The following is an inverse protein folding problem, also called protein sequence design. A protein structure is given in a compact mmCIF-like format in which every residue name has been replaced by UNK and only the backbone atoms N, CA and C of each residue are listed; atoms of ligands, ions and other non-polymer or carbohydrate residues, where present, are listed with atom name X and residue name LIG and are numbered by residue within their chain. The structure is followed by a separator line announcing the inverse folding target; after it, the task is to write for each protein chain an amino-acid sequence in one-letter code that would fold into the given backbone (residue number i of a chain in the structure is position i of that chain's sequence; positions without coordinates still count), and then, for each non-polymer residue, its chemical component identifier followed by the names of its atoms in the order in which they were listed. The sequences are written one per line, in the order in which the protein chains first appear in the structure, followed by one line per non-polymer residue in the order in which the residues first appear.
data_IF_898798970430
#
_entry.id   IF_898798970430
#
_cell.length_a   1.000
_cell.length_b   1.000
_cell.length_c   1.000
_cell.angle_alpha   90.00
_cell.angle_beta   90.00
_cell.angle_gamma   90.00
#
_symmetry.space_group_name_H-M   'P 1'
#
loop_
_entity.id
_entity.type
_entity.pdbx_description
1 polymer ?
#
# COMPACT_ATOMS: atom_id res chain seq x y z
N UNK A 1 -3.89 10.64 -2.98
CA UNK A 1 -4.26 8.94 -3.38
C UNK A 1 -4.97 8.10 -3.75
N UNK A 2 -4.33 8.00 -5.29
CA UNK A 2 -5.52 6.53 -6.04
C UNK A 2 -4.73 5.44 -5.70
N UNK A 3 -5.30 4.29 -5.90
CA UNK A 3 -5.09 2.79 -5.97
C UNK A 3 -6.07 2.22 -7.23
N UNK A 4 -4.63 1.60 -7.94
CA UNK A 4 -5.48 1.04 -9.55
C UNK A 4 -5.39 -0.49 -9.54
N UNK A 5 -6.13 -1.28 -9.55
CA UNK A 5 -6.11 -3.02 -9.79
C UNK A 5 -5.94 -3.44 -11.48
N UNK A 6 -5.58 -4.05 -11.67
CA UNK A 6 -5.09 -4.92 -12.81
C UNK A 6 -5.65 -6.54 -12.66
N UNK A 7 -6.00 -7.39 -13.59
CA UNK A 7 -5.92 -8.85 -13.67
C UNK A 7 -4.77 -9.08 -12.66
N UNK A 8 -3.60 -8.76 -13.16
CA UNK A 8 -2.59 -9.23 -12.66
C UNK A 8 -2.09 -8.72 -11.45
N UNK A 9 -2.54 -7.25 -10.81
CA UNK A 9 -1.89 -6.10 -9.80
C UNK A 9 -2.60 -5.22 -9.46
N UNK A 10 -1.72 -4.46 -8.87
CA UNK A 10 -2.17 -3.23 -8.37
C UNK A 10 -0.91 -2.49 -8.76
N UNK A 11 -1.21 -0.57 -8.34
CA UNK A 11 -0.43 0.11 -8.08
C UNK A 11 -0.94 1.11 -7.47
N UNK A 12 -0.43 2.11 -6.88
CA UNK A 12 -0.75 3.05 -6.39
C UNK A 12 0.01 4.14 -6.47
N UNK A 13 -0.07 5.70 -6.32
CA UNK A 13 -0.35 6.74 -6.33
C UNK A 13 -0.83 7.81 -5.68
N UNK A 14 0.23 8.47 -4.78
CA UNK A 14 -0.14 9.74 -3.83
C UNK A 14 0.42 10.65 -4.99
N UNK A 15 -0.61 11.95 -4.05
CA UNK A 15 -0.63 12.54 -4.71
C UNK A 15 1.01 14.17 -4.02
N UNK A 16 1.17 14.63 -5.19
CA UNK A 16 2.30 15.13 -4.99
C UNK A 16 2.70 16.07 -3.74
N UNK A 17 1.30 16.61 -2.86
CA UNK A 17 1.22 17.26 -1.52
C UNK A 17 1.21 16.15 -0.61
N UNK A 18 0.76 14.79 -0.36
CA UNK A 18 1.11 13.72 0.15
C UNK A 18 -0.35 14.42 1.35
N UNK A 19 -1.18 15.10 0.88
CA UNK A 19 -2.67 15.78 1.67
C UNK A 19 -3.40 14.39 2.39
N UNK A 20 -3.57 13.29 1.92
CA UNK A 20 -4.44 12.46 2.32
C UNK A 20 -2.97 11.28 2.50
N UNK A 21 -3.45 10.56 3.80
CA UNK A 21 -3.09 9.75 4.42
C UNK A 21 -3.28 8.48 3.78
N UNK A 22 -1.70 7.57 3.76
CA UNK A 22 -1.62 6.48 2.77
C UNK A 22 -0.65 5.52 3.49
N UNK A 23 -1.14 4.52 4.30
CA UNK A 23 -0.13 3.55 4.66
C UNK A 23 0.08 2.24 3.67
N UNK A 24 1.00 1.71 3.56
CA UNK A 24 1.23 0.43 2.98
C UNK A 24 1.58 -0.63 3.73
N UNK A 25 1.52 -1.84 3.58
CA UNK A 25 2.15 -2.98 4.55
C UNK A 25 2.34 -4.37 3.55
N UNK A 26 3.72 -4.47 3.99
CA UNK A 26 4.62 -5.65 2.93
C UNK A 26 4.99 -6.40 3.78
N UNK A 27 4.74 -7.71 3.22
CA UNK A 27 5.33 -9.00 3.82
C UNK A 27 5.83 -9.88 2.41
N UNK A 28 6.08 -11.53 2.70
CA UNK A 28 6.49 -12.00 1.34
C UNK A 28 5.00 -12.37 1.53
N UNK A 29 4.22 -12.36 1.80
CA UNK A 29 3.13 -13.18 1.41
C UNK A 29 1.91 -12.31 0.56
N UNK A 30 2.06 -11.00 1.29
CA UNK A 30 1.15 -9.77 0.57
C UNK A 30 1.47 -8.77 0.27
N UNK A 31 1.30 -7.89 -0.64
CA UNK A 31 1.20 -6.59 0.16
C UNK A 31 -0.33 -5.88 0.04
N UNK A 32 -0.41 -5.21 1.09
CA UNK A 32 -1.62 -4.34 1.29
C UNK A 32 -1.70 -2.83 1.63
N UNK A 33 -2.70 -1.84 0.98
CA UNK A 33 -2.66 -0.36 1.16
C UNK A 33 -4.34 -0.26 2.16
N UNK A 34 -3.92 1.13 2.93
CA UNK A 34 -4.91 1.85 3.65
C UNK A 34 -4.41 3.30 3.90
N UNK A 35 -5.62 3.66 4.31
CA UNK A 35 -5.55 5.14 4.54
C UNK A 35 -5.13 5.47 6.47
N UNK A 36 -5.43 4.15 7.09
CA UNK A 36 -4.42 4.10 8.11
C UNK A 36 -4.28 2.72 8.90
N UNK A 37 -3.09 2.79 9.25
CA UNK A 37 -2.84 1.11 9.69
C UNK A 37 -4.07 0.31 10.41
N UNK A 38 -5.11 1.04 11.06
CA UNK A 38 -5.61 0.46 11.76
C UNK A 38 -6.99 -0.69 11.06
N UNK A 39 -6.81 0.02 9.95
CA UNK A 39 -7.46 -0.61 8.95
C UNK A 39 -6.67 -1.96 8.05
N UNK A 40 -5.41 -2.26 8.50
CA UNK A 40 -4.52 -3.42 8.38
C UNK A 40 -4.41 -4.19 9.11
N UNK A 41 -4.67 -3.32 10.53
CA UNK A 41 -4.26 -4.50 12.02
C UNK A 41 -4.74 -5.56 12.10
N UNK A 42 -5.81 -6.22 11.45
CA UNK A 42 -6.16 -7.66 10.75
C UNK A 42 -6.01 -8.48 10.11
N UNK A 43 -4.85 -7.90 9.08
CA UNK A 43 -3.97 -8.69 8.06
C UNK A 43 -3.17 -9.91 9.12
N UNK A 44 -3.40 -11.14 8.31
CA UNK A 44 -1.87 -11.93 9.02
C UNK A 44 -0.85 -11.52 8.70
N UNK A 45 0.22 -11.48 10.21
CA UNK A 45 1.59 -11.02 10.16
C UNK A 45 1.76 -10.08 10.15
N UNK A 46 0.52 -8.82 10.23
CA UNK A 46 1.00 -7.60 9.99
C UNK A 46 1.87 -7.00 11.00
N UNK A 47 2.24 -7.73 12.18
CA UNK A 47 3.23 -7.73 13.55
C UNK A 47 4.40 -7.36 12.99
N UNK A 48 4.54 -8.65 12.02
CA UNK A 48 6.00 -8.18 11.11
C UNK A 48 6.00 -7.40 9.98
N UNK A 49 5.18 -7.13 9.27
CA UNK A 49 5.24 -6.66 8.17
C UNK A 49 6.07 -5.23 7.90
N UNK A 50 6.33 -5.37 6.62
CA UNK A 50 7.18 -3.87 6.65
C UNK A 50 6.12 -2.30 6.28
N UNK A 51 5.92 -1.72 7.14
CA UNK A 51 4.88 -0.78 7.02
C UNK A 51 5.85 0.48 6.89
N UNK A 52 4.73 1.16 5.74
CA UNK A 52 5.69 2.58 6.00
C UNK A 52 4.71 3.20 4.76
N UNK A 53 4.72 4.77 4.24
CA UNK A 53 4.23 5.09 3.69
C UNK A 53 4.55 6.15 2.05
N UNK A 54 3.23 5.59 1.33
CA UNK A 54 3.67 5.93 -0.23
C UNK A 54 4.99 7.32 -0.48
N UNK A 55 5.59 7.84 -0.99
CA UNK A 55 6.56 8.75 -1.10
C UNK A 55 5.73 9.87 -2.15
N UNK A 56 5.02 11.12 -2.03
CA UNK A 56 4.38 11.91 -2.90
C UNK A 56 4.65 11.95 -4.23
N UNK A 57 3.85 11.98 -5.48
CA UNK A 57 4.37 11.93 -7.19
C UNK A 57 4.94 10.71 -7.42
N UNK A 58 5.41 9.54 -6.71
CA UNK A 58 6.22 8.40 -7.42
C UNK A 58 5.02 7.34 -7.50
N UNK A 59 4.89 6.46 -8.18
CA UNK A 59 3.86 4.94 -8.50
C UNK A 59 4.58 4.35 -8.20
N UNK A 60 3.70 3.05 -7.71
CA UNK A 60 4.23 1.94 -6.89
C UNK A 60 3.75 0.65 -7.94
N UNK A 61 4.02 -0.52 -8.38
CA UNK A 61 3.37 -1.58 -8.74
C UNK A 61 3.53 -2.66 -8.14
N UNK A 62 2.70 -3.63 -7.76
CA UNK A 62 2.76 -5.12 -7.33
C UNK A 62 2.41 -5.81 -8.43
N UNK A 63 2.69 -7.02 -8.92
CA UNK A 63 2.09 -7.90 -9.50
C UNK A 63 2.51 -9.31 -9.36
N UNK A 64 1.60 -10.51 -9.31
CA UNK A 64 1.74 -11.52 -8.97
C UNK A 64 1.91 -12.79 -9.91
N UNK A 65 3.00 -13.15 -9.98
CA UNK A 65 3.36 -14.08 -10.80
C UNK A 65 3.23 -15.36 -9.95
#
# INVERSE_FOLDING_TARGET
TFVVGTEDGFGVLRDPIACKPAVMAETDDYVAFGSEYRALAGLPGIDQARVWEPEPAKVYFWERH
#
